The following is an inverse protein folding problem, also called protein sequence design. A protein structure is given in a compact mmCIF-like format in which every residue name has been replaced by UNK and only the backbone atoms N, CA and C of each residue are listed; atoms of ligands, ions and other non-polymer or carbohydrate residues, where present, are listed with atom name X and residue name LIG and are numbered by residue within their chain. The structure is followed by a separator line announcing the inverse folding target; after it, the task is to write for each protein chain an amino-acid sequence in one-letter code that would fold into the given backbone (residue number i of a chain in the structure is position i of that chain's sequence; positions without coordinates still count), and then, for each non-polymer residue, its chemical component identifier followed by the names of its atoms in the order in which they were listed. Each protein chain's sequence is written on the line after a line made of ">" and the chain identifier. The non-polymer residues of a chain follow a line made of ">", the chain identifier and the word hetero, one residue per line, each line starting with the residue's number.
data_IF_358579857452
#
_entry.id   IF_358579857452
#
_cell.length_a   1.000
_cell.length_b   1.000
_cell.length_c   1.000
_cell.angle_alpha   90.00
_cell.angle_beta   90.00
_cell.angle_gamma   90.00
#
_symmetry.space_group_name_H-M   'P 1'
#
loop_
_entity.id
_entity.type
_entity.pdbx_description
1 polymer ?
#
# COMPACT_ATOMS: atom_id res chain seq x y z
N UNK A 1 41.30 -14.81 45.28
CA UNK A 1 41.11 -13.53 44.26
C UNK A 1 41.42 -12.21 45.54
N UNK A 2 41.98 -11.53 44.57
CA UNK A 2 42.01 -10.39 45.08
C UNK A 2 40.69 -9.05 44.93
N UNK A 3 40.54 -8.40 45.54
CA UNK A 3 39.45 -6.67 45.59
C UNK A 3 39.60 -6.67 44.06
N UNK A 4 40.82 -6.35 43.65
CA UNK A 4 41.06 -5.82 42.46
C UNK A 4 40.75 -6.51 40.97
N UNK A 5 40.81 -7.86 41.05
CA UNK A 5 40.18 -8.99 40.03
C UNK A 5 38.65 -9.13 40.22
N UNK A 6 38.29 -8.45 41.70
CA UNK A 6 36.71 -9.06 41.23
C UNK A 6 35.80 -7.67 40.82
N UNK A 7 36.80 -6.49 41.45
CA UNK A 7 35.91 -5.00 40.57
C UNK A 7 36.22 -5.27 38.72
N UNK A 8 36.88 -5.58 38.60
CA UNK A 8 37.81 -5.73 37.22
C UNK A 8 36.49 -6.58 36.72
N UNK A 9 36.17 -7.68 37.07
CA UNK A 9 35.80 -8.61 36.35
C UNK A 9 33.73 -8.31 36.06
N UNK A 10 33.58 -7.57 37.35
CA UNK A 10 32.19 -6.99 37.41
C UNK A 10 32.30 -5.91 36.26
N UNK A 11 32.62 -4.86 36.36
CA UNK A 11 33.19 -3.39 35.16
C UNK A 11 32.80 -4.76 33.97
N UNK A 12 33.92 -5.44 33.51
CA UNK A 12 34.08 -6.21 32.70
C UNK A 12 32.33 -6.67 32.17
N UNK A 13 32.31 -7.46 32.41
CA UNK A 13 30.76 -7.98 32.47
C UNK A 13 29.60 -6.55 32.42
N UNK A 14 29.49 -5.89 32.91
CA UNK A 14 28.42 -4.71 32.83
C UNK A 14 29.10 -3.79 31.31
N UNK A 15 30.27 -4.23 30.99
CA UNK A 15 30.92 -2.93 30.07
C UNK A 15 30.09 -4.17 28.78
N UNK A 16 30.47 -5.02 28.74
CA UNK A 16 30.13 -6.46 27.67
C UNK A 16 28.10 -5.89 27.56
N UNK A 17 27.56 -6.27 29.01
CA UNK A 17 26.20 -6.12 28.69
C UNK A 17 25.85 -4.35 28.17
N UNK A 18 26.48 -3.60 28.60
CA UNK A 18 25.78 -2.77 27.83
C UNK A 18 26.18 -2.23 26.32
N UNK A 19 27.38 -2.87 25.62
CA UNK A 19 27.36 -3.25 24.25
C UNK A 19 26.61 -3.71 23.45
N UNK A 20 26.12 -5.33 24.51
CA UNK A 20 24.91 -5.91 23.82
C UNK A 20 23.45 -5.24 24.36
N UNK A 21 23.32 -4.96 24.94
CA UNK A 21 22.33 -3.61 25.13
C UNK A 21 21.58 -2.90 24.25
N UNK A 22 23.24 -1.86 23.96
CA UNK A 22 23.18 -0.85 22.77
C UNK A 22 22.93 -0.92 21.48
N UNK A 23 23.72 -2.04 20.94
CA UNK A 23 24.11 -2.91 19.70
C UNK A 23 22.12 -3.38 19.44
N UNK A 24 21.87 -4.33 20.41
CA UNK A 24 20.24 -4.50 20.37
C UNK A 24 19.54 -3.50 20.13
N UNK A 25 19.24 -2.84 20.76
CA UNK A 25 18.63 -1.57 20.68
C UNK A 25 19.12 -0.17 19.44
N UNK A 26 20.01 -0.53 18.89
CA UNK A 26 19.96 0.21 17.94
C UNK A 26 19.76 -0.39 16.47
N UNK A 27 19.85 -1.87 16.45
CA UNK A 27 19.26 -3.36 15.61
C UNK A 27 17.53 -2.68 15.81
N UNK A 28 17.05 -3.12 16.71
CA UNK A 28 15.20 -3.05 16.95
C UNK A 28 15.48 -1.53 16.79
N UNK A 29 15.65 -0.64 16.55
CA UNK A 29 15.15 0.80 15.79
C UNK A 29 15.28 0.60 14.26
N UNK A 30 16.66 0.36 14.12
CA UNK A 30 17.04 -0.09 12.62
C UNK A 30 15.93 -0.47 11.99
N UNK A 31 15.24 -1.61 12.50
CA UNK A 31 14.28 -2.82 11.98
C UNK A 31 12.75 -2.09 11.88
N UNK A 32 12.72 -1.16 12.71
CA UNK A 32 11.32 -0.17 12.82
C UNK A 32 11.63 0.72 11.63
N UNK A 33 12.63 1.45 11.73
CA UNK A 33 13.07 2.15 10.64
C UNK A 33 12.59 1.66 8.99
N UNK A 34 13.02 0.33 9.34
CA UNK A 34 13.01 -0.26 7.89
C UNK A 34 11.34 -0.66 7.05
N UNK A 35 11.05 -1.07 8.50
CA UNK A 35 9.47 -1.07 7.89
C UNK A 35 8.62 0.10 7.59
N UNK A 36 8.45 1.11 8.47
CA UNK A 36 8.51 2.76 8.21
C UNK A 36 8.86 3.01 6.73
N UNK A 37 9.95 2.57 6.40
CA UNK A 37 10.52 3.10 5.34
C UNK A 37 9.71 2.39 4.13
N UNK A 38 9.61 1.24 4.58
CA UNK A 38 8.38 0.15 3.38
C UNK A 38 7.18 0.58 3.16
N UNK A 39 6.21 0.84 4.32
CA UNK A 39 5.35 2.02 4.63
C UNK A 39 4.53 2.34 3.65
N UNK A 40 6.22 3.45 3.79
CA UNK A 40 5.81 5.42 2.78
C UNK A 40 6.19 5.23 1.77
N UNK A 41 7.75 3.99 0.98
CA UNK A 41 7.96 4.01 -0.18
C UNK A 41 6.97 2.91 -0.88
N UNK A 42 6.41 2.01 -0.70
CA UNK A 42 5.99 1.02 -1.10
C UNK A 42 4.21 1.54 -1.03
N UNK A 43 3.78 0.93 0.49
CA UNK A 43 2.03 1.04 0.60
C UNK A 43 1.53 2.08 -0.07
N UNK A 44 1.89 2.96 0.92
CA UNK A 44 1.26 4.14 1.01
C UNK A 44 1.07 4.92 -0.70
N UNK A 45 2.64 4.89 -1.31
CA UNK A 45 1.79 5.52 -3.27
C UNK A 45 0.98 4.14 -3.88
N UNK A 46 1.72 2.93 -3.47
CA UNK A 46 0.33 1.92 -4.00
C UNK A 46 -0.79 2.38 -3.96
N UNK A 47 -1.80 2.41 -2.59
CA UNK A 47 -3.00 3.18 -2.34
C UNK A 47 -3.12 4.07 -2.89
N UNK A 48 -2.65 5.01 -3.43
CA UNK A 48 -2.45 6.24 -3.67
C UNK A 48 -2.82 6.05 -5.19
N UNK A 49 -1.95 5.65 -6.11
CA UNK A 49 -2.26 5.08 -7.59
C UNK A 49 -3.59 4.35 -8.08
N UNK A 50 -3.98 2.90 -7.06
CA UNK A 50 -4.92 2.83 -7.33
C UNK A 50 -6.08 3.64 -6.90
N UNK A 51 -6.13 4.34 -5.94
CA UNK A 51 -7.14 5.13 -6.14
C UNK A 51 -7.47 6.17 -6.87
N UNK A 52 -6.07 6.74 -7.44
CA UNK A 52 -6.18 7.71 -9.12
C UNK A 52 -6.39 7.69 -10.14
N UNK A 53 -6.19 5.71 -10.33
CA UNK A 53 -6.72 4.77 -11.33
C UNK A 53 -8.39 4.31 -11.44
N UNK A 54 -8.84 4.62 -10.07
CA UNK A 54 -10.37 4.32 -9.92
C UNK A 54 -11.06 5.82 -10.26
N UNK A 55 -10.58 6.58 -9.78
CA UNK A 55 -10.53 8.23 -10.42
C UNK A 55 -11.23 8.20 -11.32
N UNK A 56 -10.14 7.76 -12.00
CA UNK A 56 -10.09 8.21 -13.95
C UNK A 56 -11.02 7.13 -14.52
N UNK A 57 -11.84 5.91 -14.16
CA UNK A 57 -12.26 5.24 -14.27
C UNK A 57 -13.91 5.63 -14.01
N UNK A 58 -13.77 6.45 -13.22
CA UNK A 58 -15.07 7.24 -12.70
C UNK A 58 -15.00 8.36 -13.49
N UNK A 59 -14.38 9.05 -13.52
CA UNK A 59 -14.49 10.53 -14.37
C UNK A 59 -14.89 10.16 -15.57
N UNK A 60 -14.15 9.11 -16.41
CA UNK A 60 -14.23 8.44 -18.18
C UNK A 60 -15.95 7.95 -18.30
N UNK A 61 -16.52 7.34 -17.14
CA UNK A 61 -18.23 7.27 -17.14
C UNK A 61 -18.90 8.08 -17.15
N UNK A 62 -18.36 9.43 -16.20
CA UNK A 62 -18.89 10.86 -16.28
C UNK A 62 -19.16 11.26 -18.16
N UNK A 63 -18.02 11.33 -18.52
CA UNK A 63 -17.26 12.15 -19.58
C UNK A 63 -18.23 11.31 -20.86
N UNK A 64 -18.36 9.87 -20.54
CA UNK A 64 -18.97 9.29 -21.67
C UNK A 64 -20.49 9.68 -21.18
N UNK A 65 -21.37 9.65 -20.06
CA UNK A 65 -22.51 10.55 -20.23
C UNK A 65 -22.74 11.49 -20.83
N UNK A 66 -21.93 12.40 -20.79
CA UNK A 66 -22.06 13.67 -21.14
C UNK A 66 -21.93 14.00 -22.64
N UNK A 67 -21.06 12.87 -23.39
CA UNK A 67 -21.07 12.53 -25.02
C UNK A 67 -22.04 12.29 -25.39
N UNK A 68 -23.24 11.96 -24.46
CA UNK A 68 -24.94 11.12 -24.75
C UNK A 68 -25.22 12.27 -24.73
N UNK A 69 -25.42 13.50 -24.08
CA UNK A 69 -26.08 14.61 -24.09
C UNK A 69 -26.11 15.43 -24.74
N UNK A 70 -24.64 15.52 -24.85
CA UNK A 70 -24.56 17.15 -25.97
C UNK A 70 -24.67 16.82 -27.68
N UNK A 71 -25.52 17.81 -27.91
CA UNK A 71 -25.29 17.35 -29.82
C UNK A 71 -24.64 18.49 -30.64
N UNK A 72 -24.06 19.12 -30.12
CA UNK A 72 -23.13 19.37 -30.94
C UNK A 72 -21.73 18.82 -31.11
N UNK A 73 -21.08 18.69 -32.60
CA UNK A 73 -19.94 17.71 -33.07
C UNK A 73 -18.67 18.48 -32.03
N UNK A 74 -18.29 19.69 -32.01
CA UNK A 74 -17.42 20.02 -31.46
C UNK A 74 -16.98 19.52 -29.79
N UNK A 75 -18.20 19.50 -29.19
CA UNK A 75 -18.07 19.20 -27.88
C UNK A 75 -18.21 17.76 -27.86
N UNK A 76 -18.77 16.87 -28.68
CA UNK A 76 -18.29 15.81 -28.56
C UNK A 76 -17.13 15.35 -28.68
N UNK A 77 -16.34 16.24 -29.40
CA UNK A 77 -14.85 15.96 -29.92
C UNK A 77 -14.29 16.24 -28.56
N UNK A 78 -14.24 17.16 -28.04
CA UNK A 78 -13.77 17.66 -26.65
C UNK A 78 -13.69 16.78 -25.35
N UNK A 79 -14.95 15.77 -25.50
CA UNK A 79 -15.49 14.75 -24.82
C UNK A 79 -14.82 13.70 -24.82
N UNK A 80 -14.67 13.19 -25.92
CA UNK A 80 -13.84 12.23 -26.92
C UNK A 80 -11.96 12.09 -26.19
N UNK A 81 -11.50 13.40 -26.63
CA UNK A 81 -10.42 13.56 -26.14
C UNK A 81 -10.19 13.60 -24.41
N UNK A 82 -11.01 14.18 -23.49
CA UNK A 82 -11.08 13.93 -22.21
C UNK A 82 -11.08 12.68 -21.32
N UNK A 83 -12.40 11.34 -22.30
CA UNK A 83 -12.07 10.23 -22.23
C UNK A 83 -10.59 9.54 -22.87
N UNK A 84 -10.17 9.95 -23.82
CA UNK A 84 -8.79 9.49 -24.45
C UNK A 84 -7.90 9.89 -23.04
N UNK A 85 -7.74 10.83 -22.58
CA UNK A 85 -7.24 11.38 -21.78
C UNK A 85 -7.07 10.63 -20.00
N UNK A 86 -8.40 10.36 -20.01
CA UNK A 86 -8.74 9.90 -18.70
C UNK A 86 -8.12 8.17 -18.83
N UNK A 87 -7.94 7.06 -20.32
CA UNK A 87 -7.76 6.27 -20.19
C UNK A 87 -6.26 6.16 -19.93
N UNK A 88 -5.63 7.23 -20.67
CA UNK A 88 -4.14 7.47 -20.82
C UNK A 88 -3.60 7.57 -19.34
N UNK A 89 -4.66 8.43 -18.45
CA UNK A 89 -4.27 8.21 -17.25
C UNK A 89 -4.52 7.17 -16.09
N UNK A 90 -5.76 6.10 -16.42
CA UNK A 90 -5.30 5.01 -15.92
C UNK A 90 -4.35 3.98 -16.21
N UNK A 91 -3.71 4.14 -17.54
CA UNK A 91 -2.45 3.52 -17.96
C UNK A 91 -1.53 3.71 -17.57
N UNK A 92 -1.66 5.17 -16.95
CA UNK A 92 -0.13 5.57 -16.64
C UNK A 92 0.11 5.27 -14.98
N UNK A 93 -1.33 5.49 -14.10
CA UNK A 93 -1.37 5.25 -12.59
C UNK A 93 -0.93 3.80 -12.50
N UNK A 94 -1.49 3.08 -13.54
CA UNK A 94 -1.07 0.97 -13.24
C UNK A 94 0.34 0.63 -14.27
N UNK A 95 0.48 1.19 -14.92
CA UNK A 95 2.37 1.19 -14.54
C UNK A 95 3.38 2.00 -13.51
N UNK A 96 2.85 3.03 -13.03
CA UNK A 96 3.54 3.67 -12.22
C UNK A 96 3.20 2.58 -10.92
N UNK A 97 2.20 1.90 -10.99
CA UNK A 97 2.16 0.78 -9.86
C UNK A 97 2.88 -0.56 -9.75
N UNK A 98 2.99 -0.94 -11.12
CA UNK A 98 4.00 -2.26 -11.47
C UNK A 98 5.23 -2.78 -10.56
N UNK A 99 5.84 -1.52 -10.47
CA UNK A 99 7.20 -1.49 -9.70
C UNK A 99 6.76 -1.74 -8.15
N UNK A 100 5.80 -1.31 -7.89
CA UNK A 100 5.43 -1.56 -6.51
C UNK A 100 4.49 -2.44 -5.89
N UNK A 101 4.31 -3.89 -6.78
CA UNK A 101 4.01 -4.90 -6.53
C UNK A 101 4.42 -5.80 -5.55
N UNK A 102 3.75 -5.76 -4.65
CA UNK A 102 4.16 -6.68 -2.88
C UNK A 102 4.17 -8.13 -2.76
N UNK A 103 3.09 -8.52 -3.69
CA UNK A 103 2.76 -10.74 -3.74
C UNK A 103 2.67 -10.89 -5.28
N UNK A 104 2.19 -11.98 -5.39
CA UNK A 104 1.67 -12.79 -6.30
C UNK A 104 0.50 -12.25 -6.31
N UNK A 105 -0.65 -11.95 -5.37
CA UNK A 105 -2.17 -11.79 -5.15
C UNK A 105 -1.93 -10.27 -5.96
N UNK A 106 -1.05 -9.56 -5.42
CA UNK A 106 -0.90 -7.96 -6.22
C UNK A 106 -0.94 -8.09 -7.30
N UNK A 107 -0.33 -8.61 -7.67
CA UNK A 107 0.10 -8.77 -9.25
C UNK A 107 -1.07 -9.86 -10.01
N UNK A 108 -2.11 -10.57 -9.31
CA UNK A 108 -2.95 -11.16 -9.91
C UNK A 108 -4.04 -10.03 -9.68
N UNK A 109 -4.02 -9.41 -8.83
CA UNK A 109 -5.26 -7.97 -9.16
C UNK A 109 -4.90 -7.09 -10.08
N UNK A 110 -3.81 -6.61 -9.91
CA UNK A 110 -3.33 -5.48 -10.91
C UNK A 110 -3.65 -6.33 -12.57
N UNK A 111 -3.23 -7.55 -13.17
CA UNK A 111 -3.55 -8.31 -14.23
C UNK A 111 -5.35 -8.27 -14.60
N UNK A 112 -5.77 -8.69 -13.61
CA UNK A 112 -7.06 -9.00 -13.76
C UNK A 112 -7.93 -7.23 -13.96
N UNK A 113 -7.33 -6.20 -13.20
CA UNK A 113 -8.11 -4.50 -13.45
C UNK A 113 -7.92 -4.18 -14.88
N UNK A 114 -6.50 -4.15 -15.46
CA UNK A 114 -6.49 -3.87 -16.93
C UNK A 114 -6.83 -4.86 -17.68
N UNK A 115 -7.52 -6.40 -17.62
CA UNK A 115 -8.02 -6.81 -18.48
C UNK A 115 -9.37 -6.47 -18.48
N UNK A 116 -10.39 -5.86 -16.94
CA UNK A 116 -11.70 -5.19 -17.02
C UNK A 116 -11.37 -4.19 -17.42
N UNK A 117 -10.55 -3.57 -17.61
CA UNK A 117 -10.13 -2.03 -17.89
C UNK A 117 -10.50 -2.35 -19.84
N UNK A 118 -9.78 -3.03 -20.45
CA UNK A 118 -9.98 -3.54 -22.01
C UNK A 118 -10.93 -3.64 -22.23
N UNK A 119 -11.88 -4.60 -21.45
CA UNK A 119 -13.32 -4.54 -21.81
C UNK A 119 -14.37 -3.55 -21.55
N UNK A 120 -13.99 -2.70 -20.50
CA UNK A 120 -14.40 -1.85 -20.31
C UNK A 120 -14.41 -0.38 -21.57
N UNK A 121 -13.12 0.00 -21.64
CA UNK A 121 -12.74 0.41 -22.57
C UNK A 121 -13.57 0.06 -24.49
N UNK A 122 -13.55 -1.16 -24.86
CA UNK A 122 -14.51 -1.72 -26.03
C UNK A 122 -16.19 -1.18 -25.84
N UNK A 123 -16.29 -1.39 -24.51
CA UNK A 123 -18.17 -0.70 -24.28
C UNK A 123 -18.10 0.86 -24.79
N UNK A 124 -17.40 1.33 -23.80
CA UNK A 124 -16.93 2.73 -23.90
C UNK A 124 -17.17 2.98 -25.52
N UNK A 125 -16.39 2.47 -26.43
CA UNK A 125 -15.91 2.96 -27.63
C UNK A 125 -17.27 2.98 -28.52
N UNK A 126 -18.20 1.09 -28.52
CA UNK A 126 -18.89 1.44 -28.84
C UNK A 126 -20.38 2.38 -28.67
N UNK A 127 -20.20 2.72 -27.51
CA UNK A 127 -20.93 3.90 -26.82
C UNK A 127 -20.75 5.46 -27.75
N UNK A 128 -19.66 5.55 -27.88
CA UNK A 128 -19.18 7.03 -28.66
C UNK A 128 -19.30 6.74 -30.12
N UNK A 129 -19.32 5.67 -30.57
CA UNK A 129 -19.49 5.10 -31.91
C UNK A 129 -21.16 5.72 -32.28
N UNK A 130 -21.95 4.96 -31.60
CA UNK A 130 -23.22 4.90 -31.87
C UNK A 130 -23.69 6.54 -31.09
N UNK A 131 -23.54 7.33 -30.40
CA UNK A 131 -23.23 8.79 -30.01
C UNK A 131 -23.02 9.82 -31.81
N UNK A 132 -21.98 9.20 -31.94
CA UNK A 132 -20.82 9.40 -32.83
C UNK A 132 -21.99 9.88 -34.37
N UNK A 133 -22.69 8.91 -34.70
CA UNK A 133 -23.50 8.31 -35.66
C UNK A 133 -25.48 9.31 -35.40
N UNK A 134 -25.28 9.65 -34.39
CA UNK A 134 -26.53 10.77 -33.58
C UNK A 134 -27.65 9.49 -33.58
N UNK A 135 -27.29 7.76 -33.48
CA UNK A 135 -28.13 6.86 -32.48
C UNK A 135 -27.82 6.99 -31.20
N UNK A 136 -29.04 8.03 -30.93
CA UNK A 136 -29.29 8.61 -29.06
C UNK A 136 -29.87 7.12 -28.10
N UNK A 137 -30.53 6.39 -29.45
CA UNK A 137 -31.40 5.74 -28.31
C UNK A 137 -30.48 4.41 -28.49
N UNK A 138 -29.92 4.13 -29.70
CA UNK A 138 -28.97 2.78 -29.20
C UNK A 138 -27.77 3.49 -28.42
N UNK A 139 -27.29 4.33 -28.30
CA UNK A 139 -25.79 4.68 -27.51
C UNK A 139 -26.89 4.95 -25.81
N UNK A 140 -28.06 5.49 -25.83
CA UNK A 140 -28.78 4.66 -24.05
C UNK A 140 -29.23 3.08 -23.79
N UNK A 141 -29.33 2.69 -25.05
CA UNK A 141 -30.08 0.87 -24.64
C UNK A 141 -28.36 0.21 -24.32
N UNK A 142 -27.24 0.46 -25.20
CA UNK A 142 -26.00 0.02 -24.73
C UNK A 142 -25.42 0.12 -23.50
N UNK A 143 -25.62 2.03 -22.93
CA UNK A 143 -25.15 2.55 -21.63
C UNK A 143 -26.18 1.79 -20.61
N UNK A 144 -27.39 1.46 -20.82
CA UNK A 144 -28.07 0.26 -19.47
C UNK A 144 -28.47 -0.70 -19.58
N UNK A 145 -27.46 -1.11 -20.71
CA UNK A 145 -27.53 -2.68 -20.77
C UNK A 145 -26.87 -3.66 -19.52
N UNK A 146 -27.15 -4.96 -19.15
CA UNK A 146 -26.47 -5.13 -18.00
C UNK A 146 -25.29 -5.80 -18.40
N UNK A 147 -24.88 -5.71 -19.86
CA UNK A 147 -23.48 -6.18 -20.03
C UNK A 147 -22.51 -5.07 -20.15
N UNK A 148 -22.98 -3.26 -20.19
CA UNK A 148 -22.28 -3.07 -19.65
C UNK A 148 -22.28 -2.15 -18.17
N UNK A 149 -23.01 -2.26 -17.63
CA UNK A 149 -23.29 -2.39 -16.13
C UNK A 149 -22.59 -3.30 -15.54
N UNK A 150 -22.36 -4.45 -15.69
CA UNK A 150 -21.71 -5.68 -15.05
C UNK A 150 -20.19 -4.88 -15.22
N UNK A 151 -19.47 -4.83 -16.91
CA UNK A 151 -18.63 -4.64 -17.24
C UNK A 151 -17.93 -3.40 -16.27
N UNK A 152 -18.41 -2.17 -15.94
CA UNK A 152 -18.47 -1.15 -15.35
C UNK A 152 -18.04 -1.18 -13.59
N UNK A 153 -19.29 -2.69 -13.29
CA UNK A 153 -19.14 -2.43 -11.68
C UNK A 153 -17.74 -3.97 -11.70
N UNK A 154 -17.69 -4.84 -12.21
CA UNK A 154 -16.30 -5.35 -12.06
C UNK A 154 -14.92 -4.79 -12.23
N UNK A 155 -14.82 -4.16 -12.96
CA UNK A 155 -13.55 -2.81 -13.25
C UNK A 155 -13.22 -1.98 -11.96
N UNK A 156 -14.81 -1.52 -10.79
CA UNK A 156 -14.89 -0.33 -9.80
C UNK A 156 -14.69 -1.47 -8.93
N UNK A 157 -14.89 -2.70 -8.84
CA UNK A 157 -14.87 -3.42 -7.35
C UNK A 157 -13.55 -4.24 -7.47
N UNK A 158 -13.19 -4.50 -9.06
CA UNK A 158 -11.92 -5.12 -8.90
C UNK A 158 -11.02 -3.81 -8.16
N UNK A 159 -10.53 -2.73 -8.57
CA UNK A 159 -10.01 -1.64 -8.00
C UNK A 159 -10.05 -1.70 -6.92
N UNK A 160 -11.20 -1.36 -6.31
CA UNK A 160 -11.81 -1.50 -4.51
C UNK A 160 -11.20 -2.48 -3.81
N UNK A 161 -11.33 -4.00 -4.50
CA UNK A 161 -10.53 -5.14 -3.61
C UNK A 161 -8.69 -4.59 -3.59
N UNK A 162 -8.61 -4.26 -4.67
CA UNK A 162 -6.75 -3.95 -4.83
C UNK A 162 -6.31 -3.28 -3.69
N UNK A 163 -7.41 -2.15 -3.78
CA UNK A 163 -7.18 -1.35 -2.83
C UNK A 163 -7.14 -1.76 -1.02
N UNK A 164 -8.34 -2.09 -1.12
CA UNK A 164 -8.65 -3.02 0.60
C UNK A 164 -7.57 -3.73 0.67
N UNK A 165 -6.96 -4.70 -0.19
CA UNK A 165 -5.78 -5.77 -0.22
C UNK A 165 -4.65 -5.00 0.33
N UNK A 166 -4.16 -3.45 -0.46
CA UNK A 166 -2.58 -3.11 -0.19
C UNK A 166 -2.97 -2.32 1.72
N UNK A 167 -4.41 -1.57 2.05
CA UNK A 167 -4.86 -1.12 3.12
C UNK A 167 -4.31 -2.57 4.20
N UNK A 168 -5.09 -3.64 3.64
CA UNK A 168 -4.69 -4.88 4.81
C UNK A 168 -3.52 -5.16 5.03
N UNK A 169 -2.39 -5.33 3.97
CA UNK A 169 -1.53 -5.37 4.23
C UNK A 169 -0.34 -4.34 4.64
N UNK A 170 -0.90 -3.13 4.79
CA UNK A 170 -0.81 -2.33 5.39
C UNK A 170 -0.56 -2.28 7.32
N UNK A 171 -1.64 -2.42 7.50
CA UNK A 171 -2.52 -3.14 8.39
C UNK A 171 -1.33 -3.99 9.05
N UNK A 172 -1.64 -5.24 8.15
CA UNK A 172 -0.56 -6.07 8.65
C UNK A 172 1.00 -5.89 9.32
N UNK A 173 1.29 -5.38 8.34
CA UNK A 173 2.72 -4.80 8.63
C UNK A 173 2.96 -4.03 9.73
N UNK A 174 1.70 -2.94 10.12
CA UNK A 174 1.61 -1.53 11.35
C UNK A 174 1.74 -2.76 12.59
N UNK A 175 1.04 -4.13 12.49
CA UNK A 175 0.73 -4.91 13.94
C UNK A 175 2.07 -5.67 14.32
N UNK A 176 2.72 -6.34 13.47
CA UNK A 176 4.04 -7.09 13.11
C UNK A 176 4.96 -5.95 13.64
N UNK A 177 4.63 -4.65 13.66
CA UNK A 177 5.98 -3.70 13.92
C UNK A 177 5.54 -3.30 15.64
N UNK A 178 4.22 -3.12 15.62
CA UNK A 178 3.83 -3.16 17.14
C UNK A 178 4.40 -4.42 18.12
N UNK A 179 4.00 -5.40 17.47
CA UNK A 179 4.24 -6.48 18.52
C UNK A 179 5.91 -6.63 18.40
N UNK A 180 6.68 -6.08 17.57
CA UNK A 180 7.80 -6.27 17.57
C UNK A 180 8.88 -5.38 18.24
N UNK A 181 7.89 -4.09 18.66
CA UNK A 181 8.83 -2.68 19.38
C UNK A 181 8.13 -3.49 20.52
N UNK A 182 6.99 -4.10 21.50
CA UNK A 182 6.97 -4.85 22.60
C UNK A 182 7.84 -5.80 23.09
N UNK A 183 8.10 -6.69 22.21
CA UNK A 183 9.57 -7.48 22.41
C UNK A 183 10.52 -6.61 22.47
N UNK A 184 11.03 -5.94 21.79
CA UNK A 184 12.43 -5.17 21.84
C UNK A 184 12.35 -4.65 22.93
N UNK A 185 11.29 -4.00 23.60
CA UNK A 185 11.07 -3.03 25.10
C UNK A 185 11.28 -3.86 25.72
N UNK A 186 10.68 -4.96 25.99
CA UNK A 186 10.86 -5.94 27.30
C UNK A 186 12.34 -6.84 27.23
N UNK A 187 12.34 -6.94 25.86
CA UNK A 187 13.88 -7.66 26.64
C UNK A 187 15.18 -6.89 26.87
N UNK A 188 14.65 -5.07 26.46
CA UNK A 188 16.07 -4.26 27.04
C UNK A 188 15.36 -4.26 28.51
N UNK A 189 14.43 -3.97 28.94
CA UNK A 189 14.01 -3.57 30.51
C UNK A 189 14.69 -5.55 31.43
N UNK A 190 14.33 -6.22 30.68
CA UNK A 190 14.41 -7.68 31.62
C UNK A 190 16.09 -7.64 31.19
N UNK A 191 17.08 -7.26 30.31
CA UNK A 191 18.53 -7.32 29.85
C UNK A 191 18.77 -6.42 31.22
N UNK A 192 18.40 -5.24 31.29
CA UNK A 192 19.06 -4.22 32.69
C UNK A 192 18.44 -4.82 34.00
N UNK A 193 17.52 -5.19 34.43
CA UNK A 193 16.67 -5.70 35.56
C UNK A 193 18.04 -6.80 35.77
N UNK A 194 17.79 -8.07 35.09
CA UNK A 194 18.71 -9.20 35.11
C UNK A 194 20.18 -8.46 35.70
N UNK A 195 20.96 -7.48 34.71
CA UNK A 195 22.36 -7.26 34.89
C UNK A 195 22.34 -6.15 36.48
N UNK A 196 21.42 -5.53 36.66
CA UNK A 196 21.43 -4.70 37.77
C UNK A 196 21.58 -5.87 38.88
N UNK A 197 20.83 -6.94 38.85
CA UNK A 197 20.79 -8.18 39.98
C UNK A 197 21.95 -8.68 40.05
N UNK A 198 22.66 -9.30 39.24
CA UNK A 198 24.06 -9.44 39.22
C UNK A 198 24.80 -8.51 40.02
N UNK A 199 25.08 -7.20 39.15
CA UNK A 199 25.84 -6.26 39.85
C UNK A 199 25.31 -6.38 41.56
N UNK A 200 24.16 -5.92 42.08
CA UNK A 200 24.11 -6.02 42.99
C UNK A 200 24.54 -7.16 44.26
N UNK A 201 24.47 -8.27 43.41
CA UNK A 201 24.32 -10.18 44.13
C UNK A 201 25.52 -9.48 44.31
N UNK A 202 26.69 -9.61 43.22
CA UNK A 202 28.30 -9.59 43.77
C UNK A 202 28.21 -8.37 44.75
N UNK A 203 27.57 -7.35 44.75
CA UNK A 203 28.23 -6.50 45.75
C UNK A 203 27.97 -6.59 47.16
N UNK A 204 26.55 -7.20 47.23
CA UNK A 204 26.18 -7.70 48.53
C UNK A 204 26.96 -8.88 49.35
N UNK A 205 27.76 -9.92 48.11
CA UNK A 205 28.24 -10.71 48.32
C UNK A 205 29.90 -10.43 49.52
N UNK A 206 30.14 -9.42 48.94
CA UNK A 206 31.13 -8.21 49.78
C UNK A 206 31.39 -8.35 51.18
N UNK A 207 30.01 -7.88 51.87
CA UNK A 207 29.60 -7.94 53.13
C UNK A 207 30.96 -8.70 53.69
N UNK A 208 31.12 -8.72 54.64
CA UNK A 208 32.01 -9.59 55.40
C UNK A 208 30.75 -10.63 56.78
#
# INVERSE_FOLDING_TARGET
>A
MSIAHRITLTLLIALLALVGIGGYGIWAIGAAQDRFEFLQSNVTPSIKLLIDARSAVSNTRVQVRNHLIVSSPADKEKLKQSIAELKAKFDKKTAEYEPLVMSPEDKRLLEQEKANMKLFEQRVDALLAKSYANDTEGARALLMSDDFNATAKALTKGLNDHIDYNFQLGEQLRKENAASYQRAKWTLISAVIVLLLIVAGRATSWRP
#
